data_IF_518682270251
#
_entry.id   IF_518682270251
#
_cell.length_a   1.000
_cell.length_b   1.000
_cell.length_c   1.000
_cell.angle_alpha   90.00
_cell.angle_beta   90.00
_cell.angle_gamma   90.00
#
_symmetry.space_group_name_H-M   'P 1'
#
loop_
_entity.id
_entity.type
_entity.pdbx_description
1 polymer ?
#
# COMPACT_ATOMS: atom_id res chain seq x y z
N UNK A 1 18.39 3.14 17.14
CA UNK A 1 18.21 4.52 16.49
C UNK A 1 18.10 4.35 14.86
N UNK A 2 18.40 3.46 14.16
CA UNK A 2 18.55 3.17 12.96
C UNK A 2 17.07 2.27 12.13
N UNK A 3 16.35 2.16 13.33
CA UNK A 3 14.58 1.71 13.22
C UNK A 3 14.01 2.86 13.06
N UNK A 4 14.49 3.78 13.85
CA UNK A 4 13.32 5.04 13.91
C UNK A 4 13.97 6.19 12.54
N UNK A 5 15.34 5.63 11.82
CA UNK A 5 15.56 6.86 10.81
C UNK A 5 14.45 5.92 9.48
N UNK A 6 14.27 4.49 9.61
CA UNK A 6 13.22 4.15 8.58
C UNK A 6 12.47 5.15 8.31
N UNK A 7 11.56 4.90 9.57
CA UNK A 7 10.28 5.24 9.78
C UNK A 7 10.24 7.01 9.24
N UNK A 8 11.57 7.61 9.70
CA UNK A 8 11.64 9.01 9.20
C UNK A 8 11.94 9.50 7.58
N UNK A 9 12.46 8.18 6.79
CA UNK A 9 12.82 8.17 5.23
C UNK A 9 11.34 7.51 4.95
N UNK A 10 10.41 6.38 5.54
CA UNK A 10 9.31 6.53 4.53
C UNK A 10 8.18 7.36 4.52
N UNK A 11 7.83 8.08 5.64
CA UNK A 11 7.21 9.83 5.43
C UNK A 11 7.59 10.46 5.01
N UNK A 12 9.29 10.86 4.66
CA UNK A 12 9.56 11.53 3.97
C UNK A 12 9.61 11.38 2.30
N UNK A 13 9.58 9.98 2.28
CA UNK A 13 9.22 9.85 0.50
C UNK A 13 7.61 9.95 0.62
N UNK A 14 6.84 9.94 1.10
CA UNK A 14 5.67 9.82 1.60
C UNK A 14 5.33 11.34 1.08
N UNK A 15 5.94 12.44 1.85
CA UNK A 15 5.49 13.85 1.60
C UNK A 15 5.79 13.82 0.54
N UNK A 16 7.17 13.51 -0.31
CA UNK A 16 7.31 13.70 -1.80
C UNK A 16 7.25 13.24 -2.20
N UNK A 17 6.17 12.42 -2.55
CA UNK A 17 5.12 11.77 -3.21
C UNK A 17 4.28 12.51 -3.59
N UNK A 18 3.54 13.03 -2.71
CA UNK A 18 2.30 14.24 -2.32
C UNK A 18 2.81 15.37 -2.89
N UNK A 19 3.85 16.07 -2.77
CA UNK A 19 4.12 16.97 -3.90
C UNK A 19 4.18 16.86 -5.12
N UNK A 20 4.89 15.50 -5.53
CA UNK A 20 4.56 15.91 -7.31
C UNK A 20 2.87 15.18 -7.52
N UNK A 21 2.35 14.79 -6.67
CA UNK A 21 0.80 14.59 -6.89
C UNK A 21 0.28 15.94 -7.28
N UNK A 22 0.59 16.72 -6.15
CA UNK A 22 0.10 17.94 -6.50
C UNK A 22 0.58 19.19 -7.52
N UNK A 23 1.78 18.64 -7.88
CA UNK A 23 2.23 19.65 -9.02
C UNK A 23 1.78 18.65 -10.34
N UNK A 24 1.71 17.17 -10.30
CA UNK A 24 0.84 16.79 -11.64
C UNK A 24 -0.77 17.34 -11.79
N UNK A 25 -1.32 17.48 -10.51
CA UNK A 25 -2.53 17.77 -10.69
C UNK A 25 -2.49 19.18 -11.02
N UNK A 26 -2.11 20.08 -10.70
CA UNK A 26 -1.90 21.82 -11.03
C UNK A 26 -1.69 21.69 -12.89
N UNK A 27 -0.63 20.85 -13.48
CA UNK A 27 -0.43 20.29 -14.59
C UNK A 27 -1.03 20.06 -15.43
N UNK A 28 -1.99 19.04 -14.85
CA UNK A 28 -3.13 18.08 -16.05
C UNK A 28 -4.08 18.91 -17.24
N UNK A 29 -3.98 19.88 -16.64
CA UNK A 29 -4.81 20.67 -17.34
C UNK A 29 -3.97 21.62 -18.41
N UNK A 30 -2.86 21.47 -18.66
CA UNK A 30 -1.82 21.77 -19.68
C UNK A 30 -1.99 20.99 -20.56
N UNK A 31 -1.91 21.62 -22.26
CA UNK A 31 -1.36 21.03 -23.36
C UNK A 31 -0.07 20.55 -23.48
N UNK A 32 0.73 21.02 -22.61
CA UNK A 32 2.33 20.22 -23.21
C UNK A 32 2.31 18.55 -22.17
N UNK A 33 2.30 17.66 -23.54
CA UNK A 33 2.53 16.29 -22.89
C UNK A 33 3.47 16.16 -22.63
N UNK A 34 4.53 16.91 -22.90
CA UNK A 34 6.05 16.30 -22.25
C UNK A 34 6.44 17.01 -20.72
N UNK A 35 5.47 18.03 -20.58
CA UNK A 35 5.78 18.54 -19.02
C UNK A 35 4.85 16.92 -17.90
N UNK A 36 3.87 16.81 -18.59
CA UNK A 36 2.68 16.00 -18.28
C UNK A 36 3.49 14.58 -17.89
N UNK A 37 4.32 13.81 -19.06
CA UNK A 37 4.46 12.47 -18.84
C UNK A 37 6.04 12.85 -17.88
N UNK A 38 7.07 13.85 -18.02
CA UNK A 38 7.82 13.85 -17.18
C UNK A 38 8.07 13.50 -15.91
N UNK A 39 6.41 14.53 -15.21
CA UNK A 39 5.77 14.36 -13.91
C UNK A 39 5.27 13.32 -13.24
N UNK A 40 4.77 12.17 -14.24
CA UNK A 40 4.19 10.85 -14.25
C UNK A 40 5.45 9.74 -13.88
N UNK A 41 6.54 10.13 -14.43
CA UNK A 41 7.88 9.40 -14.45
C UNK A 41 8.47 9.68 -13.14
N UNK A 42 8.23 11.37 -12.56
CA UNK A 42 9.02 11.55 -11.60
C UNK A 42 8.14 10.90 -10.51
N UNK A 43 6.53 10.94 -10.77
CA UNK A 43 5.69 9.89 -9.45
C UNK A 43 5.83 8.45 -9.37
N UNK A 44 6.39 8.10 -10.64
CA UNK A 44 6.93 6.77 -10.47
C UNK A 44 8.00 6.35 -9.57
N UNK A 45 8.60 7.39 -9.78
CA UNK A 45 10.26 7.19 -9.28
C UNK A 45 9.74 7.66 -7.49
N UNK A 46 8.99 8.07 -7.59
CA UNK A 46 8.55 8.58 -5.73
C UNK A 46 7.58 7.72 -5.77
N UNK A 47 7.04 7.16 -6.08
CA UNK A 47 6.37 5.74 -5.59
C UNK A 47 7.13 4.50 -5.23
N UNK A 48 8.09 3.96 -6.06
CA UNK A 48 8.99 3.31 -5.99
C UNK A 48 10.01 3.79 -4.41
N UNK A 49 10.29 4.63 -4.48
CA UNK A 49 10.95 4.90 -3.24
C UNK A 49 10.16 4.98 -2.05
N UNK A 50 8.83 5.57 -2.01
CA UNK A 50 8.04 4.72 -0.94
C UNK A 50 8.02 3.97 -0.55
N UNK A 51 7.62 2.86 -1.75
CA UNK A 51 7.86 0.95 -1.97
C UNK A 51 8.86 1.18 -0.63
N UNK A 52 10.15 0.87 -1.45
CA UNK A 52 11.80 0.76 -0.43
C UNK A 52 11.54 0.46 0.75
N UNK A 53 11.00 2.19 1.47
CA UNK A 53 11.07 2.58 2.78
C UNK A 53 10.03 1.79 3.49
N UNK A 54 8.98 1.61 3.32
CA UNK A 54 7.32 0.82 3.69
C UNK A 54 7.98 -0.25 3.86
N UNK A 55 8.63 -1.20 2.64
CA UNK A 55 8.64 -2.82 2.80
C UNK A 55 9.75 -3.38 3.93
N UNK A 56 10.77 -2.32 4.07
CA UNK A 56 11.75 -2.37 5.51
C UNK A 56 11.32 -2.39 6.33
N UNK A 57 9.82 -1.61 6.56
CA UNK A 57 8.96 -1.46 8.36
C UNK A 57 7.89 -2.75 8.35
N UNK A 58 7.74 -3.52 7.38
CA UNK A 58 6.49 -4.15 7.45
C UNK A 58 6.68 -5.85 7.89
N UNK A 59 7.94 -5.99 7.94
CA UNK A 59 8.50 -7.61 8.24
C UNK A 59 8.86 -7.48 9.87
N UNK A 60 9.59 -6.90 10.43
CA UNK A 60 9.94 -6.91 12.20
C UNK A 60 10.73 -5.92 12.54
N UNK A 61 9.96 -4.57 12.42
CA UNK A 61 10.22 -3.56 12.90
C UNK A 61 9.69 -3.14 14.33
N UNK A 62 11.27 -3.09 15.09
CA UNK A 62 11.16 -2.46 16.23
C UNK A 62 11.08 -3.80 17.53
N UNK A 63 11.43 -5.42 16.86
CA UNK A 63 10.44 -6.30 17.44
C UNK A 63 11.66 -6.62 18.61
N UNK A 64 11.68 -7.33 19.95
CA UNK A 64 12.43 -7.54 20.92
C UNK A 64 13.16 -8.83 20.50
N UNK A 65 14.10 -8.67 20.97
CA UNK A 65 14.88 -10.16 21.16
C UNK A 65 14.62 -11.56 21.83
N UNK A 66 12.95 -11.19 22.06
CA UNK A 66 12.88 -12.32 23.43
C UNK A 66 11.63 -13.55 22.72
N UNK A 67 11.04 -12.86 21.53
CA UNK A 67 9.89 -13.43 20.74
C UNK A 67 10.95 -14.30 19.94
N UNK A 68 11.30 -15.18 20.31
CA UNK A 68 11.92 -16.24 19.88
C UNK A 68 11.10 -17.41 18.47
N UNK A 69 11.06 -16.56 17.34
CA UNK A 69 11.35 -17.08 15.89
C UNK A 69 12.08 -16.44 15.32
N UNK A 70 13.55 -16.47 15.82
CA UNK A 70 14.57 -16.23 14.65
C UNK A 70 14.71 -16.71 13.48
N UNK A 71 13.87 -15.90 12.47
CA UNK A 71 14.70 -15.99 10.62
C UNK A 71 15.88 -15.97 10.71
N UNK A 72 16.58 -16.68 9.84
CA UNK A 72 17.60 -16.68 9.26
C UNK A 72 18.18 -15.57 8.90
N UNK A 73 17.27 -14.77 8.13
CA UNK A 73 17.57 -13.87 7.23
C UNK A 73 18.04 -12.44 8.31
N UNK A 74 17.33 -12.46 9.36
CA UNK A 74 18.41 -11.19 10.45
C UNK A 74 19.58 -12.08 11.22
N UNK A 75 20.22 -12.75 11.20
CA UNK A 75 20.96 -13.27 11.96
C UNK A 75 22.52 -12.13 11.39
N UNK A 76 22.66 -11.67 10.65
CA UNK A 76 23.77 -10.88 9.99
C UNK A 76 23.33 -9.12 10.21
N UNK A 77 22.03 -8.89 10.81
CA UNK A 77 22.02 -7.57 11.44
C UNK A 77 22.29 -7.41 12.95
N UNK A 78 22.78 -8.68 13.60
CA UNK A 78 22.15 -8.30 14.65
C UNK A 78 23.88 -8.62 15.84
N UNK A 79 24.88 -7.83 15.42
CA UNK A 79 26.41 -8.34 16.34
C UNK A 79 27.04 -6.84 16.88
N UNK A 80 25.70 -5.90 16.91
CA UNK A 80 26.09 -5.26 18.14
C UNK A 80 25.04 -4.91 18.59
N UNK A 81 24.83 -4.84 20.10
CA UNK A 81 24.28 -4.40 21.17
C UNK A 81 23.41 -5.73 22.45
N UNK A 82 23.87 -5.94 23.10
CA UNK A 82 23.38 -7.04 23.94
C UNK A 82 22.33 -5.38 25.19
N UNK A 83 21.36 -5.16 24.86
CA UNK A 83 20.84 -4.19 26.07
C UNK A 83 19.60 -5.41 26.09
N UNK A 84 19.48 -5.90 27.46
CA UNK A 84 18.23 -6.45 27.84
C UNK A 84 17.82 -5.08 28.32
N UNK A 85 16.22 -5.33 27.15
CA UNK A 85 15.64 -4.34 27.75
C UNK A 85 14.32 -4.45 28.35
N UNK A 86 14.28 -3.62 29.34
CA UNK A 86 13.29 -3.28 30.39
C UNK A 86 11.94 -3.76 29.95
N UNK A 87 11.03 -4.30 31.10
CA UNK A 87 9.31 -4.14 30.29
C UNK A 87 9.06 -2.85 29.81
N UNK A 88 9.02 -1.74 30.38
CA UNK A 88 8.77 -0.31 30.36
C UNK A 88 9.66 -0.05 28.91
N UNK A 89 10.79 -0.21 28.12
CA UNK A 89 10.86 -0.07 27.01
C UNK A 89 9.95 -0.69 25.92
N UNK A 90 10.08 -1.88 26.30
CA UNK A 90 9.18 -3.09 25.12
C UNK A 90 7.62 -2.63 25.17
N UNK A 91 7.12 -1.32 26.27
CA UNK A 91 6.07 -0.96 26.57
C UNK A 91 5.74 -0.24 25.27
N UNK A 92 7.10 0.89 25.38
CA UNK A 92 6.81 2.06 24.53
C UNK A 92 7.22 1.88 23.32
N UNK A 93 8.16 0.86 22.83
CA UNK A 93 8.51 0.43 21.72
C UNK A 93 6.54 -0.37 20.89
N UNK A 94 5.85 -0.97 21.76
CA UNK A 94 4.85 -1.20 21.05
C UNK A 94 4.15 0.04 21.04
N UNK A 95 4.12 1.05 21.77
CA UNK A 95 3.38 2.05 21.58
C UNK A 95 3.43 2.75 20.40
N UNK A 96 5.07 3.13 19.90
CA UNK A 96 5.06 3.11 18.99
C UNK A 96 4.70 3.11 17.44
N UNK A 97 5.17 1.31 17.35
CA UNK A 97 4.65 0.51 16.70
C UNK A 97 2.95 0.61 16.39
N UNK A 98 2.02 0.50 17.19
CA UNK A 98 0.45 0.53 16.74
C UNK A 98 -0.06 1.95 16.51
N UNK A 99 0.91 3.11 16.91
CA UNK A 99 0.59 4.34 16.15
C UNK A 99 0.92 4.41 14.88
N UNK A 100 2.31 4.27 14.30
CA UNK A 100 2.75 4.65 13.44
C UNK A 100 2.47 3.41 12.44
N UNK A 101 2.80 2.06 12.49
CA UNK A 101 2.93 1.22 11.59
C UNK A 101 1.08 1.35 10.91
N UNK A 102 -0.17 1.57 11.30
CA UNK A 102 -1.17 1.61 10.80
C UNK A 102 -1.39 3.01 9.91
N UNK A 103 -0.46 3.48 10.42
CA UNK A 103 -0.88 5.01 9.42
C UNK A 103 -0.02 4.53 8.50
N UNK A 104 1.54 4.46 8.63
CA UNK A 104 1.98 4.67 7.01
C UNK A 104 1.38 3.79 6.54
N UNK A 105 0.98 2.37 6.65
CA UNK A 105 0.69 1.63 5.81
C UNK A 105 -0.61 1.79 4.92
N UNK A 106 -1.60 2.67 5.72
CA UNK A 106 -2.61 3.73 5.23
C UNK A 106 -2.20 4.81 4.42
N UNK A 107 -1.20 5.61 4.51
CA UNK A 107 -1.23 6.09 3.41
C UNK A 107 -0.10 5.85 2.21
N UNK A 108 0.74 4.17 2.53
CA UNK A 108 0.75 4.02 1.65
C UNK A 108 -0.01 3.34 0.41
N UNK A 109 -1.14 2.93 1.18
CA UNK A 109 -2.29 2.34 0.49
C UNK A 109 -2.77 3.34 -0.86
N UNK A 110 -3.41 4.69 0.16
CA UNK A 110 -3.78 6.13 -0.78
C UNK A 110 -2.91 6.58 -1.65
N UNK A 111 -1.33 6.40 -1.40
CA UNK A 111 -0.45 6.81 -2.75
C UNK A 111 -0.45 5.86 -3.54
N UNK A 112 -0.59 4.23 -3.58
CA UNK A 112 -0.61 3.51 -4.41
C UNK A 112 -2.31 3.41 -4.82
N UNK A 113 -3.14 3.66 -4.66
CA UNK A 113 -4.36 3.75 -5.16
C UNK A 113 -4.87 4.96 -6.23
N UNK A 114 -3.81 6.03 -5.45
CA UNK A 114 -4.18 7.39 -6.44
C UNK A 114 -3.72 7.41 -7.54
N UNK A 115 -1.41 6.56 -7.45
CA UNK A 115 -1.07 5.88 -8.65
C UNK A 115 -1.81 5.09 -9.85
N UNK A 116 -2.93 4.35 -8.90
CA UNK A 116 -3.27 3.40 -9.96
C UNK A 116 -4.76 3.74 -10.89
N UNK A 117 -5.11 5.18 -10.56
CA UNK A 117 -5.60 6.26 -11.14
C UNK A 117 -4.77 6.85 -12.60
N UNK A 118 -3.42 7.20 -12.31
CA UNK A 118 -2.81 8.40 -12.67
C UNK A 118 -1.64 7.37 -13.85
N UNK A 119 -0.96 6.93 -12.95
CA UNK A 119 0.15 5.65 -14.05
C UNK A 119 -0.14 4.27 -14.68
N UNK A 120 -0.77 3.81 -13.74
CA UNK A 120 -1.51 2.32 -14.20
C UNK A 120 -2.86 1.54 -13.23
N UNK A 121 -3.90 1.05 -13.69
CA UNK A 121 -5.01 0.32 -12.95
C UNK A 121 -4.19 -0.88 -12.45
N UNK A 122 -2.99 -1.51 -12.54
CA UNK A 122 -2.54 -2.21 -12.47
C UNK A 122 -2.24 -2.15 -10.63
N UNK A 123 -1.60 -0.94 -10.30
CA UNK A 123 -1.31 -0.44 -8.81
C UNK A 123 -2.64 -0.62 -7.78
N UNK A 124 -3.71 -1.13 -8.35
CA UNK A 124 -5.13 -1.63 -7.82
C UNK A 124 -5.11 -2.64 -7.41
N UNK A 125 -4.65 -3.47 -8.12
CA UNK A 125 -4.44 -4.88 -8.11
C UNK A 125 -3.18 -4.83 -6.30
N UNK A 126 -2.45 -4.10 -6.78
CA UNK A 126 -1.43 -4.24 -5.20
C UNK A 126 -2.02 -3.43 -3.83
N UNK A 127 -2.74 -2.21 -4.10
CA UNK A 127 -3.54 -2.38 -3.26
C UNK A 127 -4.56 -3.34 -2.51
N UNK A 128 -4.59 -4.17 -3.63
CA UNK A 128 -5.12 -5.40 -2.61
C UNK A 128 -4.48 -6.51 -2.17
N UNK A 129 -3.03 -6.40 -2.67
CA UNK A 129 -2.65 -7.27 -2.32
C UNK A 129 -1.71 -7.26 -0.78
N UNK A 130 -2.03 -5.53 -0.29
CA UNK A 130 -1.75 -5.22 1.14
C UNK A 130 -2.47 -6.04 2.14
N UNK A 131 -3.76 -6.46 1.45
CA UNK A 131 -4.77 -7.23 2.41
C UNK A 131 -3.93 -8.58 2.84
N UNK A 132 -3.33 -9.14 1.89
CA UNK A 132 -2.78 -10.32 2.02
C UNK A 132 -1.86 -10.50 2.70
N UNK A 133 -1.34 -9.51 3.02
CA UNK A 133 0.24 -8.76 3.80
C UNK A 133 -0.41 -9.12 4.96
N UNK A 134 -1.32 -7.70 5.15
CA UNK A 134 -1.92 -8.01 7.06
C UNK A 134 -2.38 -9.18 7.11
N UNK A 135 -3.35 -9.91 6.17
CA UNK A 135 -3.53 -11.18 6.87
C UNK A 135 -2.51 -12.31 6.88
N UNK A 136 -1.26 -12.22 6.76
CA UNK A 136 -0.25 -13.02 6.51
C UNK A 136 0.71 -13.23 7.41
N UNK A 137 0.75 -11.74 7.76
CA UNK A 137 1.69 -11.26 9.23
C UNK A 137 1.21 -10.74 10.37
N UNK A 138 1.12 -11.71 11.33
CA UNK A 138 0.55 -11.61 12.40
C UNK A 138 1.18 -10.00 13.20
N UNK A 139 1.89 -9.72 13.20
CA UNK A 139 2.50 -7.82 13.18
C UNK A 139 1.96 -7.31 13.24
N UNK A 140 1.34 -6.97 11.68
CA UNK A 140 0.75 -6.41 11.10
C UNK A 140 -0.40 -6.48 11.48
N UNK A 141 -1.16 -7.84 11.26
CA UNK A 141 -2.58 -7.71 11.68
C UNK A 141 -2.37 -7.32 13.40
N UNK A 142 -1.93 -7.50 14.39
CA UNK A 142 -2.06 -7.25 15.61
C UNK A 142 -1.99 -5.81 15.79
N UNK A 143 -0.97 -4.89 15.17
CA UNK A 143 -0.87 -3.36 14.92
C UNK A 143 -1.91 -2.55 14.66
N UNK A 144 -2.84 -3.51 13.68
CA UNK A 144 -3.79 -2.90 13.11
C UNK A 144 -5.24 -3.19 14.28
N UNK A 145 -5.28 -4.44 14.79
CA UNK A 145 -6.49 -4.38 15.73
C UNK A 145 -5.99 -3.98 17.36
N UNK A 146 -4.84 -3.82 17.58
CA UNK A 146 -4.60 -3.02 18.68
C UNK A 146 -4.23 -1.33 18.65
N UNK A 147 -4.51 -0.71 17.33
CA UNK A 147 -4.71 0.38 16.87
C UNK A 147 -5.88 0.83 17.10
N UNK A 148 -7.18 -0.47 16.60
CA UNK A 148 -8.14 -0.32 16.29
C UNK A 148 -8.85 0.39 14.62
N UNK A 149 -7.79 0.43 14.36
CA UNK A 149 -7.79 0.77 12.85
C UNK A 149 -7.91 0.12 11.78
N UNK A 150 -8.87 -1.23 11.75
CA UNK A 150 -9.16 -2.18 11.15
C UNK A 150 -10.23 -1.86 9.91
N UNK A 151 -10.90 -1.33 10.75
CA UNK A 151 -12.36 -0.70 9.60
C UNK A 151 -11.74 0.68 9.04
N UNK A 152 -10.96 1.40 8.76
CA UNK A 152 -10.23 2.20 8.02
C UNK A 152 -9.41 1.39 6.90
N UNK A 153 -9.03 -0.13 7.35
CA UNK A 153 -8.05 -0.12 6.47
C UNK A 153 -8.84 -1.00 5.38
N UNK A 154 -10.10 -1.90 5.82
CA UNK A 154 -11.36 -2.30 5.40
C UNK A 154 -11.77 -1.32 4.32
N UNK A 155 -12.10 -0.14 4.57
CA UNK A 155 -12.62 0.72 3.99
C UNK A 155 -11.61 1.13 2.96
N UNK A 156 -10.66 1.44 3.21
CA UNK A 156 -9.82 1.74 1.76
C UNK A 156 -9.57 0.48 0.90
N UNK A 157 -9.77 -0.71 1.28
CA UNK A 157 -9.56 -1.98 0.42
C UNK A 157 -11.09 -2.05 -0.86
N UNK A 158 -12.03 -1.47 0.05
CA UNK A 158 -13.31 -1.44 -0.42
C UNK A 158 -13.56 -0.05 -1.46
N UNK A 159 -12.78 1.06 -1.26
CA UNK A 159 -12.61 1.64 -2.48
C UNK A 159 -11.68 1.21 -3.69
N UNK A 160 -10.56 0.91 -3.10
CA UNK A 160 -9.58 0.06 -4.33
C UNK A 160 -10.50 -1.20 -5.05
N UNK A 161 -11.37 -2.05 -4.51
CA UNK A 161 -11.95 -2.72 -4.89
C UNK A 161 -13.16 -2.01 -5.98
N UNK A 162 -13.91 -1.33 -5.50
CA UNK A 162 -14.26 -0.82 -6.69
C UNK A 162 -13.89 0.07 -7.90
N UNK A 163 -13.20 0.49 -7.66
CA UNK A 163 -12.02 1.20 -8.55
C UNK A 163 -11.92 0.86 -9.61
N UNK A 164 -11.60 -0.80 -9.26
CA UNK A 164 -11.23 -1.82 -10.17
C UNK A 164 -12.06 -2.19 -10.96
N UNK A 165 -13.28 -2.60 -11.05
CA UNK A 165 -14.32 -3.02 -11.35
C UNK A 165 -15.11 -1.84 -12.05
N UNK A 166 -14.76 -0.12 -12.01
CA UNK A 166 -15.05 0.89 -12.81
C UNK A 166 -13.98 0.90 -13.76
N UNK A 167 -12.72 0.44 -13.69
CA UNK A 167 -11.56 0.68 -14.60
C UNK A 167 -11.74 -0.15 -16.33
N UNK A 168 -12.84 -1.27 -16.27
CA UNK A 168 -12.93 -2.17 -16.89
C UNK A 168 -11.77 -2.53 -17.98
N UNK A 169 -10.85 -3.30 -17.49
CA UNK A 169 -9.60 -3.55 -17.95
C UNK A 169 -9.61 -4.75 -19.05
N UNK A 170 -8.86 -4.76 -20.13
CA UNK A 170 -8.47 -5.70 -21.20
C UNK A 170 -8.83 -6.85 -20.62
N UNK A 171 -9.39 -8.30 -20.43
CA UNK A 171 -9.45 -9.15 -20.28
C UNK A 171 -8.10 -10.19 -20.38
N UNK A 172 -7.19 -10.81 -19.71
CA UNK A 172 -6.66 -11.67 -20.31
C UNK A 172 -5.11 -10.93 -20.30
N UNK A 173 -4.94 -9.51 -19.79
CA UNK A 173 -3.37 -9.10 -19.43
C UNK A 173 -3.22 -9.55 -18.28
N UNK A 174 -2.28 -10.50 -17.92
CA UNK A 174 -1.84 -10.80 -16.70
C UNK A 174 -0.53 -10.41 -16.53
N UNK A 175 -0.68 -9.89 -15.17
CA UNK A 175 0.68 -9.00 -14.74
C UNK A 175 2.26 -9.50 -14.13
N UNK A 176 3.04 -9.84 -13.62
CA UNK A 176 4.30 -10.42 -13.36
C UNK A 176 3.81 -11.28 -12.43
N UNK A 177 2.55 -11.18 -11.52
CA UNK A 177 2.09 -12.27 -10.44
C UNK A 177 1.14 -13.36 -10.34
N UNK A 178 0.82 -13.18 -12.24
CA UNK A 178 -0.46 -14.28 -12.79
C UNK A 178 -1.62 -13.15 -12.04
N UNK A 179 -1.82 -12.39 -11.45
CA UNK A 179 -3.09 -11.37 -11.15
C UNK A 179 -3.35 -10.69 -12.38
N UNK A 180 -5.06 -10.81 -12.69
CA UNK A 180 -5.50 -10.02 -13.68
C UNK A 180 -6.81 -9.17 -12.81
N UNK A 181 -7.00 -8.07 -13.82
CA UNK A 181 -7.94 -7.25 -13.65
C UNK A 181 -9.07 -7.39 -14.07
N UNK A 182 -9.20 -8.98 -15.10
CA UNK A 182 -10.49 -9.39 -16.24
C UNK A 182 -11.38 -9.91 -15.24
N UNK A 183 -11.37 -10.46 -14.20
CA UNK A 183 -12.02 -10.67 -13.47
C UNK A 183 -12.91 -9.66 -12.81
N UNK A 184 -12.95 -8.60 -12.71
CA UNK A 184 -13.45 -7.73 -12.00
C UNK A 184 -14.35 -6.71 -13.64
N UNK A 185 -14.27 -7.07 -14.83
CA UNK A 185 -15.31 -6.84 -15.27
C UNK A 185 -16.80 -8.05 -15.24
N UNK A 186 -17.08 -6.93 -15.01
CA UNK A 186 -19.00 -7.68 -14.64
C UNK A 186 -19.92 -7.37 -15.86
N UNK A 187 -20.23 -8.41 -16.84
CA UNK A 187 -21.11 -8.66 -17.94
C UNK A 187 -22.67 -9.01 -17.25
N UNK A 188 -23.22 -7.25 -17.24
CA UNK A 188 -24.60 -7.74 -16.90
C UNK A 188 -25.29 -8.53 -18.17
N UNK A 189 -26.09 -8.95 -18.01
CA UNK A 189 -26.85 -9.62 -19.60
C UNK A 189 -28.36 -8.80 -19.53
N UNK A 190 -28.27 -8.11 -20.97
CA UNK A 190 -29.31 -7.63 -20.73
C UNK A 190 -30.24 -8.18 -20.67
N UNK A 191 -31.55 -8.04 -19.75
CA UNK A 191 -32.51 -8.60 -19.65
C UNK A 191 -33.70 -7.83 -20.53
N UNK A 192 -33.72 -8.29 -21.44
CA UNK A 192 -34.77 -8.74 -22.64
C UNK A 192 -35.79 -7.21 -22.58
N UNK A 193 -36.00 -6.33 -23.47
CA UNK A 193 -36.63 -5.64 -24.02
C UNK A 193 -37.54 -5.95 -25.08
N UNK A 194 -38.00 -7.71 -24.99
CA UNK A 194 -38.96 -7.95 -25.67
C UNK A 194 -40.05 -8.24 -24.98
N UNK A 195 -41.02 -6.74 -25.26
CA UNK A 195 -42.52 -6.67 -25.17
C UNK A 195 -42.66 -6.89 -26.63
N UNK A 196 -43.70 -8.06 -26.80
CA UNK A 196 -44.00 -8.50 -28.19
C UNK A 196 -44.95 -7.33 -28.49
N UNK A 197 -44.58 -7.12 -30.15
CA UNK A 197 -45.85 -6.17 -30.40
C UNK A 197 -46.77 -6.82 -30.95
N UNK A 198 -48.62 -6.32 -30.12
CA UNK A 198 -49.62 -7.13 -30.11
C UNK A 198 -50.04 -6.49 -31.33
N UNK A 199 -50.49 -7.70 -32.42
CA UNK A 199 -50.92 -7.58 -33.93
C UNK A 199 -52.42 -6.75 -33.49
#
# INVERSE_FOLDING_TARGET
MRDLEELILAFNALEWFAVVCEKLDKNKRRRDSGTIKNLKDELQESLDEVSVHVDALLDEWLMGAEDGKASLGNMRRRMLTPVARTETEQAELEEIRKTYIPELFLDYHNALYYAGHVLTSELLVQCMNLAMQVSENEYLTSAFVASRRMAELVDALALSSKAMVNTQAKPGKKLLGGESLGIWNVDVPDEDNGLPEAQ
#
